data_IF_589174153229
#
_entry.id   IF_589174153229
#
_cell.length_a   1.000
_cell.length_b   1.000
_cell.length_c   1.000
_cell.angle_alpha   90.00
_cell.angle_beta   90.00
_cell.angle_gamma   90.00
#
_symmetry.space_group_name_H-M   'P 1'
#
loop_
_entity.id
_entity.type
_entity.pdbx_description
1 polymer ?
#
# COMPACT_ATOMS: atom_id res chain seq x y z
N UNK A 1 -42.40 18.41 -7.63
CA UNK A 1 -40.42 18.29 -7.94
C UNK A 1 -40.21 17.36 -7.15
N UNK A 2 -40.07 16.19 -6.92
CA UNK A 2 -39.27 15.14 -5.51
C UNK A 2 -39.75 13.45 -6.19
N UNK A 3 -39.42 13.00 -7.40
CA UNK A 3 -39.53 11.82 -7.86
C UNK A 3 -38.49 11.22 -8.37
N UNK A 4 -37.39 11.85 -8.06
CA UNK A 4 -36.16 11.29 -9.35
C UNK A 4 -34.86 10.69 -8.38
N UNK A 5 -35.09 10.84 -6.89
CA UNK A 5 -33.84 10.75 -6.08
C UNK A 5 -34.03 8.78 -5.47
N UNK A 6 -34.60 8.00 -6.17
CA UNK A 6 -34.96 6.42 -5.10
C UNK A 6 -34.46 5.70 -6.02
N UNK A 7 -34.03 5.88 -7.51
CA UNK A 7 -33.63 4.60 -8.22
C UNK A 7 -32.01 4.06 -8.15
N UNK A 8 -31.26 4.73 -7.73
CA UNK A 8 -30.21 4.93 -7.32
C UNK A 8 -30.00 3.52 -6.21
N UNK A 9 -30.44 3.63 -4.87
CA UNK A 9 -30.54 3.12 -4.24
C UNK A 9 -30.81 1.36 -4.53
N UNK A 10 -31.61 0.89 -5.53
CA UNK A 10 -32.40 -0.39 -6.17
C UNK A 10 -31.19 -1.06 -6.23
N UNK A 11 -30.34 -0.29 -7.01
CA UNK A 11 -29.26 -1.18 -7.88
C UNK A 11 -28.35 -1.56 -6.85
N UNK A 12 -27.72 -0.97 -6.08
CA UNK A 12 -26.53 -1.33 -5.38
C UNK A 12 -26.86 -2.49 -4.16
N UNK A 13 -28.67 -2.79 -3.86
CA UNK A 13 -29.07 -3.92 -2.93
C UNK A 13 -29.30 -5.39 -3.81
N UNK A 14 -29.30 -5.09 -5.11
CA UNK A 14 -29.43 -6.36 -5.58
C UNK A 14 -28.32 -7.42 -5.63
N UNK A 15 -26.88 -6.85 -5.62
CA UNK A 15 -25.48 -7.86 -5.23
C UNK A 15 -25.29 -8.55 -4.65
N UNK A 16 -26.24 -8.22 -3.26
CA UNK A 16 -26.24 -8.49 -1.74
C UNK A 16 -26.93 -10.07 -1.56
N UNK A 17 -28.13 -10.19 -2.45
CA UNK A 17 -28.78 -11.28 -2.47
C UNK A 17 -28.80 -12.92 -3.57
N UNK A 18 -27.71 -12.51 -3.78
CA UNK A 18 -27.79 -13.51 -5.01
C UNK A 18 -26.71 -14.69 -4.33
N UNK A 19 -26.11 -14.95 -3.01
CA UNK A 19 -25.17 -15.56 -2.60
C UNK A 19 -26.11 -16.75 -1.87
N UNK A 20 -27.22 -16.78 -1.49
CA UNK A 20 -28.15 -17.72 -0.47
C UNK A 20 -29.45 -17.73 -1.22
N UNK A 21 -30.02 -17.39 -2.21
CA UNK A 21 -30.92 -18.18 -2.97
C UNK A 21 -31.22 -19.75 -3.09
N UNK A 22 -31.54 -20.40 -2.22
CA UNK A 22 -32.04 -21.28 -2.12
C UNK A 22 -33.38 -21.96 -2.56
N UNK A 23 -33.29 -22.56 -3.44
CA UNK A 23 -34.98 -23.57 -4.00
C UNK A 23 -35.11 -22.70 -5.40
N UNK A 24 -33.99 -23.26 -6.59
CA UNK A 24 -34.98 -23.34 -7.96
C UNK A 24 -33.98 -25.02 -8.68
N UNK A 25 -34.39 -25.93 -7.54
CA UNK A 25 -33.13 -26.93 -7.37
C UNK A 25 -32.85 -28.16 -8.26
N UNK A 26 -32.46 -28.16 -9.34
CA UNK A 26 -32.63 -29.21 -10.52
C UNK A 26 -31.60 -29.03 -11.49
N UNK A 27 -31.80 -27.60 -12.15
CA UNK A 27 -31.39 -27.36 -13.63
C UNK A 27 -29.59 -26.23 -13.14
N UNK A 28 -29.97 -25.69 -11.96
CA UNK A 28 -28.67 -24.61 -11.33
C UNK A 28 -28.08 -25.39 -11.31
N UNK A 29 -28.11 -26.75 -10.58
CA UNK A 29 -27.39 -27.27 -10.03
C UNK A 29 -25.60 -27.28 -10.66
N UNK A 30 -25.46 -27.55 -12.06
CA UNK A 30 -24.42 -27.61 -12.65
C UNK A 30 -23.34 -26.30 -13.04
N UNK A 31 -24.46 -24.92 -12.96
CA UNK A 31 -23.56 -23.34 -12.80
C UNK A 31 -23.28 -23.03 -11.58
N UNK A 32 -23.83 -23.64 -10.38
CA UNK A 32 -23.08 -23.35 -9.00
C UNK A 32 -22.01 -23.52 -8.54
N UNK A 33 -20.60 -24.01 -9.21
CA UNK A 33 -19.15 -24.57 -9.07
C UNK A 33 -18.41 -23.40 -9.91
N UNK A 34 -18.77 -22.37 -10.33
CA UNK A 34 -18.22 -21.27 -11.24
C UNK A 34 -17.84 -20.18 -10.96
N UNK A 35 -18.14 -20.26 -9.66
CA UNK A 35 -18.12 -18.84 -8.78
C UNK A 35 -16.61 -19.46 -7.70
N UNK A 36 -16.33 -17.85 -7.44
CA UNK A 36 -15.54 -17.75 -6.06
C UNK A 36 -15.89 -16.61 -5.24
N UNK A 37 -16.14 -17.37 -3.84
CA UNK A 37 -16.55 -15.95 -3.05
C UNK A 37 -15.14 -15.88 -2.09
N UNK A 38 -15.25 -14.57 -2.40
CA UNK A 38 -14.09 -13.45 -1.57
C UNK A 38 -14.33 -12.35 -0.57
N UNK A 39 -14.08 -12.12 0.39
CA UNK A 39 -14.27 -10.96 1.19
C UNK A 39 -16.35 -10.46 1.34
N UNK A 40 -17.07 -11.55 1.24
CA UNK A 40 -18.37 -11.46 1.11
C UNK A 40 -18.64 -11.24 -0.33
N UNK A 41 -18.25 -11.45 -1.28
CA UNK A 41 -18.40 -10.86 -3.16
C UNK A 41 -18.06 -12.10 -3.53
N UNK A 42 -18.86 -12.51 -4.86
CA UNK A 42 -19.13 -13.43 -5.39
C UNK A 42 -18.30 -13.20 -6.97
N UNK A 43 -17.51 -13.84 -7.36
CA UNK A 43 -16.83 -13.96 -8.48
C UNK A 43 -16.71 -14.53 -9.74
N UNK A 44 -16.93 -14.23 -11.08
CA UNK A 44 -17.29 -15.63 -11.78
C UNK A 44 -15.43 -15.94 -12.31
N UNK A 45 -15.16 -16.65 -12.68
CA UNK A 45 -14.11 -17.52 -13.22
C UNK A 45 -13.80 -16.69 -14.28
N UNK A 46 -12.44 -16.42 -14.44
CA UNK A 46 -12.01 -15.60 -15.12
C UNK A 46 -11.66 -13.90 -14.59
N UNK A 47 -12.82 -13.40 -13.63
CA UNK A 47 -12.61 -11.88 -13.20
C UNK A 47 -11.63 -12.05 -12.08
N UNK A 48 -11.11 -10.59 -13.25
CA UNK A 48 -10.10 -9.96 -12.07
C UNK A 48 -10.34 -8.82 -11.46
N UNK A 49 -10.32 -8.51 -10.03
CA UNK A 49 -10.41 -7.91 -8.94
C UNK A 49 -9.18 -7.68 -8.45
N UNK A 50 -9.07 -6.05 -7.96
CA UNK A 50 -7.99 -5.61 -7.37
C UNK A 50 -8.79 -5.63 -5.57
N UNK A 51 -7.68 -5.68 -5.10
CA UNK A 51 -8.04 -4.98 -3.26
C UNK A 51 -6.57 -4.85 -2.82
N UNK A 52 -6.79 -3.32 -2.43
CA UNK A 52 -5.61 -2.82 -2.02
C UNK A 52 -4.39 -2.59 -3.09
N UNK A 53 -3.17 -3.08 -2.94
CA UNK A 53 -2.17 -3.07 -4.08
C UNK A 53 -2.40 -4.87 -4.53
N UNK A 54 -3.40 -5.71 -3.89
CA UNK A 54 -3.21 -6.70 -4.71
C UNK A 54 -4.11 -7.33 -5.86
N UNK A 55 -3.60 -8.29 -6.85
CA UNK A 55 -4.61 -7.78 -7.87
C UNK A 55 -4.81 -9.97 -7.90
N UNK A 56 -6.19 -10.02 -7.79
CA UNK A 56 -6.90 -11.37 -7.57
C UNK A 56 -7.17 -12.01 -8.91
N UNK A 57 -7.23 -13.09 -9.04
CA UNK A 57 -8.36 -13.72 -10.07
C UNK A 57 -9.05 -15.08 -9.85
N UNK A 58 -10.26 -14.79 -10.48
CA UNK A 58 -10.92 -16.02 -9.74
C UNK A 58 -10.57 -17.25 -11.17
N UNK A 59 -10.32 -18.41 -10.62
CA UNK A 59 -9.95 -19.84 -11.61
C UNK A 59 -10.42 -20.90 -11.63
N UNK A 60 -10.32 -22.02 -12.25
CA UNK A 60 -11.16 -22.77 -12.06
C UNK A 60 -9.62 -23.58 -11.76
N UNK A 61 -9.57 -24.79 -10.78
CA UNK A 61 -8.44 -25.37 -10.60
C UNK A 61 -8.75 -26.49 -10.36
N UNK A 62 -8.39 -27.63 -10.55
CA UNK A 62 -8.38 -29.36 -10.77
C UNK A 62 -7.86 -29.26 -8.69
N UNK A 63 -8.61 -30.07 -7.85
CA UNK A 63 -8.51 -30.14 -6.69
C UNK A 63 -9.15 -32.00 -6.77
N UNK A 64 -8.35 -32.84 -6.31
CA UNK A 64 -8.49 -34.58 -6.51
C UNK A 64 -9.39 -34.93 -7.19
N UNK A 65 -9.28 -34.66 -8.70
CA UNK A 65 -9.70 -35.10 -9.65
C UNK A 65 -11.18 -34.29 -10.44
N UNK A 66 -11.41 -33.40 -9.86
CA UNK A 66 -12.73 -32.70 -9.41
C UNK A 66 -12.04 -30.75 -9.66
N UNK A 67 -12.93 -30.33 -10.66
CA UNK A 67 -12.39 -28.51 -10.99
C UNK A 67 -13.33 -28.02 -10.06
N UNK A 68 -12.91 -26.98 -9.23
CA UNK A 68 -13.00 -26.23 -8.17
C UNK A 68 -12.78 -24.45 -8.61
N UNK A 69 -13.97 -23.39 -8.27
CA UNK A 69 -13.08 -22.21 -8.06
C UNK A 69 -12.21 -21.43 -7.24
N UNK A 70 -11.27 -21.15 -7.47
CA UNK A 70 -10.42 -20.99 -6.92
C UNK A 70 -9.69 -19.49 -6.86
N UNK A 71 -10.22 -18.56 -6.09
CA UNK A 71 -8.71 -17.45 -5.88
C UNK A 71 -7.61 -17.71 -5.81
N UNK A 72 -6.55 -17.01 -7.39
CA UNK A 72 -5.42 -16.63 -7.09
C UNK A 72 -4.78 -15.40 -6.99
N UNK A 73 -3.72 -15.36 -6.07
CA UNK A 73 -3.54 -13.95 -5.78
C UNK A 73 -2.57 -13.65 -7.38
N UNK A 74 -2.84 -13.08 -8.24
CA UNK A 74 -2.12 -12.70 -9.71
C UNK A 74 -1.23 -12.03 -9.61
N UNK A 75 -0.70 -10.89 -9.06
CA UNK A 75 -0.13 -9.55 -8.42
C UNK A 75 -0.09 -9.12 -7.59
N UNK A 76 0.77 -8.65 -6.73
CA UNK A 76 0.88 -7.41 -6.02
C UNK A 76 1.83 -6.25 -5.69
N UNK A 77 1.69 -5.89 -4.84
CA UNK A 77 3.01 -4.51 -4.66
C UNK A 77 2.59 -4.04 -2.76
N UNK A 78 3.30 -2.94 -2.88
CA UNK A 78 3.01 -2.23 -1.83
C UNK A 78 2.38 -0.82 -1.96
N UNK A 79 1.40 -0.33 -0.98
CA UNK A 79 0.33 0.41 -0.50
C UNK A 79 1.30 1.95 0.38
N UNK A 80 1.61 2.62 -0.43
CA UNK A 80 1.85 4.00 0.17
C UNK A 80 1.71 5.21 0.16
N UNK A 81 0.89 5.60 0.81
CA UNK A 81 0.35 7.17 0.78
C UNK A 81 -0.83 7.29 -0.31
N UNK A 82 -1.80 5.74 -0.35
CA UNK A 82 -2.66 5.52 -1.77
C UNK A 82 -2.34 5.22 -3.02
N UNK A 83 -0.69 5.31 -2.99
CA UNK A 83 -0.32 4.80 -4.15
C UNK A 83 0.49 3.06 -4.12
N UNK A 84 0.20 2.52 -5.37
CA UNK A 84 0.81 0.86 -5.27
C UNK A 84 2.10 1.00 -6.35
N UNK A 85 3.10 0.58 -5.27
CA UNK A 85 4.39 0.07 -6.03
C UNK A 85 4.57 -1.16 -6.31
N UNK A 86 4.93 -1.72 -7.49
CA UNK A 86 5.33 -3.13 -7.77
C UNK A 86 6.55 -4.20 -6.82
N UNK A 87 6.47 -5.09 -6.91
CA UNK A 87 7.80 -5.69 -6.00
C UNK A 87 8.53 -5.74 -6.75
N UNK A 88 9.65 -5.35 -5.50
CA UNK A 88 11.12 -4.97 -6.08
C UNK A 88 11.00 -3.24 -6.29
N UNK A 89 10.20 -1.96 -6.53
CA UNK A 89 10.56 -1.22 -6.61
C UNK A 89 11.41 -0.49 -5.99
N UNK A 90 12.06 0.29 -5.74
CA UNK A 90 12.97 0.81 -5.54
C UNK A 90 11.64 2.58 -5.78
N UNK A 91 11.58 3.14 -4.29
CA UNK A 91 11.19 4.13 -4.71
C UNK A 91 11.10 5.65 -3.47
N UNK A 92 11.06 6.48 -3.68
CA UNK A 92 10.98 8.08 -2.71
C UNK A 92 9.89 8.30 -2.65
N UNK A 93 9.50 8.01 -0.88
CA UNK A 93 8.19 8.98 -0.18
C UNK A 93 8.70 9.73 1.02
N UNK A 94 8.26 11.13 1.21
CA UNK A 94 8.99 11.44 2.80
C UNK A 94 10.41 11.19 2.88
N UNK A 95 11.42 11.68 1.86
CA UNK A 95 12.52 11.77 1.87
C UNK A 95 13.04 10.32 2.21
N UNK A 96 12.14 9.48 2.36
CA UNK A 96 13.19 7.97 2.33
C UNK A 96 12.95 6.96 1.30
N UNK A 97 13.96 6.48 0.95
CA UNK A 97 14.11 5.40 -0.08
C UNK A 97 13.12 3.99 0.45
N UNK A 98 12.53 3.76 -0.11
CA UNK A 98 11.93 2.33 0.36
C UNK A 98 11.99 1.44 -1.11
N UNK A 99 12.14 0.29 -0.40
CA UNK A 99 11.73 -1.02 -1.25
C UNK A 99 10.81 -1.89 -0.98
N UNK A 100 10.15 -1.96 -2.03
CA UNK A 100 8.92 -2.97 -1.99
C UNK A 100 9.34 -4.29 -1.40
N UNK A 101 9.84 -5.05 -0.80
CA UNK A 101 10.20 -6.34 -0.79
C UNK A 101 8.37 -7.35 -0.71
N UNK A 102 8.99 -8.66 -1.67
CA UNK A 102 7.88 -9.54 -1.24
C UNK A 102 8.41 -10.84 -0.19
N UNK A 103 7.30 -11.17 0.83
CA UNK A 103 7.86 -11.84 1.77
C UNK A 103 6.92 -13.10 1.73
N UNK A 104 7.60 -14.13 1.31
CA UNK A 104 6.88 -15.67 1.14
C UNK A 104 6.76 -16.21 3.40
N UNK A 105 5.01 -16.51 2.84
CA UNK A 105 5.03 -17.21 4.43
C UNK A 105 5.02 -18.63 4.35
N UNK A 106 4.33 -19.47 5.26
CA UNK A 106 3.93 -21.08 4.96
C UNK A 106 2.92 -21.22 3.89
N UNK A 107 2.01 -20.05 3.34
CA UNK A 107 0.81 -20.33 2.37
C UNK A 107 1.50 -20.15 0.85
N UNK A 108 3.13 -19.91 1.01
CA UNK A 108 3.59 -19.67 -0.03
C UNK A 108 2.71 -18.32 -0.92
N UNK A 109 1.80 -17.61 -0.58
CA UNK A 109 1.40 -16.36 -1.04
C UNK A 109 1.72 -15.31 -0.45
N UNK A 110 2.62 -14.60 -1.95
CA UNK A 110 3.14 -13.34 -1.38
C UNK A 110 2.53 -12.45 -0.34
N UNK A 111 2.89 -11.74 0.83
CA UNK A 111 2.84 -10.59 1.36
C UNK A 111 4.15 -9.57 1.26
N UNK A 112 3.54 -7.94 0.87
CA UNK A 112 4.34 -7.32 0.46
C UNK A 112 4.48 -6.43 1.56
N UNK A 113 5.49 -6.29 1.99
CA UNK A 113 6.28 -5.08 2.96
C UNK A 113 6.72 -4.07 2.49
N UNK A 114 6.85 -2.95 3.00
CA UNK A 114 8.17 -1.51 2.88
C UNK A 114 9.08 -1.89 3.70
N UNK A 115 10.24 -1.99 3.09
CA UNK A 115 11.54 -1.94 4.10
C UNK A 115 12.30 0.03 3.49
N UNK A 116 12.66 0.26 4.29
CA UNK A 116 13.63 1.38 4.41
C UNK A 116 14.88 1.28 3.39
N UNK A 117 15.22 1.54 2.94
CA UNK A 117 16.71 1.29 2.84
C UNK A 117 17.48 2.11 2.98
N UNK A 118 16.86 3.96 3.04
CA UNK A 118 17.72 4.71 3.97
C UNK A 118 16.88 6.20 3.62
N UNK A 119 17.02 7.20 4.34
CA UNK A 119 16.53 8.25 4.66
C UNK A 119 17.06 9.51 4.34
N UNK A 120 16.90 10.63 3.65
CA UNK A 120 17.31 12.10 3.32
C UNK A 120 16.72 12.47 3.94
N UNK A 121 17.26 13.96 4.53
CA UNK A 121 16.42 15.26 5.22
C UNK A 121 16.24 15.97 4.18
N UNK A 122 15.23 16.37 4.94
CA UNK A 122 14.37 18.08 3.90
C UNK A 122 15.19 19.26 4.51
N UNK A 123 15.52 19.68 3.55
CA UNK A 123 15.90 21.24 3.74
C UNK A 123 14.76 22.61 3.85
N UNK A 124 14.92 23.23 4.11
CA UNK A 124 13.86 24.71 4.74
C UNK A 124 12.58 24.99 3.81
N UNK A 125 12.97 24.05 2.65
CA UNK A 125 11.93 24.35 1.20
C UNK A 125 11.52 23.00 1.05
N UNK A 126 11.56 22.16 1.76
CA UNK A 126 10.52 20.87 1.92
C UNK A 126 11.45 19.95 0.83
N UNK A 127 12.58 20.12 0.19
CA UNK A 127 12.91 19.23 -0.52
C UNK A 127 14.13 18.61 0.02
N UNK A 128 14.34 17.40 -0.06
CA UNK A 128 14.65 15.93 0.11
C UNK A 128 16.33 15.99 -0.36
N UNK A 129 17.16 16.01 0.60
CA UNK A 129 18.86 15.99 0.29
C UNK A 129 19.68 14.81 0.81
N UNK A 130 20.90 14.15 0.15
CA UNK A 130 21.17 13.53 0.92
C UNK A 130 22.20 13.81 2.56
N UNK A 131 22.58 12.49 3.02
CA UNK A 131 23.21 12.45 4.60
C UNK A 131 24.13 13.15 4.50
N UNK A 132 25.38 13.22 3.41
CA UNK A 132 26.67 13.77 3.19
C UNK A 132 26.69 15.15 2.09
N UNK A 133 25.81 15.35 1.48
CA UNK A 133 26.17 17.16 0.92
C UNK A 133 25.98 17.92 1.80
N UNK A 134 26.77 18.63 1.51
CA UNK A 134 26.75 20.33 2.45
C UNK A 134 25.43 20.66 1.74
N UNK A 135 25.06 21.41 2.03
CA UNK A 135 23.77 22.51 1.99
C UNK A 135 23.44 23.78 2.38
N UNK A 136 22.42 24.54 2.64
CA UNK A 136 22.38 25.64 2.98
C UNK A 136 20.86 25.68 3.46
N UNK A 137 20.47 25.69 4.75
CA UNK A 137 19.84 26.02 5.49
C UNK A 137 19.05 27.28 6.12
N UNK A 138 17.55 27.84 6.16
CA UNK A 138 16.88 28.93 6.74
C UNK A 138 16.65 28.75 8.44
N UNK A 139 17.25 29.21 8.83
CA UNK A 139 16.47 29.12 10.30
C UNK A 139 15.99 30.22 11.10
N UNK A 140 14.88 31.04 11.10
CA UNK A 140 14.32 32.08 12.52
C UNK A 140 15.26 33.04 10.89
N UNK A 141 14.82 33.40 9.97
CA UNK A 141 15.14 34.41 9.21
C UNK A 141 16.69 34.42 8.44
N UNK A 142 17.57 33.46 9.50
CA UNK A 142 18.92 33.45 9.15
C UNK A 142 19.62 32.28 8.42
N UNK A 143 20.30 32.83 7.24
CA UNK A 143 20.89 31.60 6.36
C UNK A 143 21.95 30.91 6.70
N UNK A 144 22.18 29.67 7.11
CA UNK A 144 23.38 29.03 7.56
C UNK A 144 23.70 28.48 6.02
N UNK A 145 25.41 28.39 6.33
CA UNK A 145 26.09 27.14 5.18
C UNK A 145 26.69 26.13 5.52
N UNK A 146 27.16 25.84 4.87
CA UNK A 146 28.17 24.22 5.39
C UNK A 146 27.06 23.33 5.96
N UNK A 147 25.81 23.45 5.83
CA UNK A 147 24.64 22.45 7.10
C UNK A 147 25.33 21.18 6.08
N UNK A 148 25.31 19.78 7.22
CA UNK A 148 25.15 18.77 7.13
C UNK A 148 23.84 18.28 8.06
N UNK A 149 23.34 17.19 7.57
CA UNK A 149 22.23 16.58 8.21
C UNK A 149 22.18 14.72 8.09
N UNK A 150 22.18 14.57 9.33
CA UNK A 150 22.37 13.03 9.79
C UNK A 150 21.15 12.86 10.14
N UNK A 151 21.19 11.26 10.42
CA UNK A 151 19.16 10.55 10.92
C UNK A 151 19.62 9.79 11.81
N UNK A 152 19.22 10.21 13.03
CA UNK A 152 19.70 9.44 14.27
C UNK A 152 18.01 8.54 14.21
N UNK A 153 18.34 6.95 14.95
CA UNK A 153 17.17 6.40 15.34
C UNK A 153 17.04 6.64 17.29
N UNK A 154 15.87 7.05 17.36
CA UNK A 154 15.88 7.39 18.78
C UNK A 154 14.93 6.09 19.68
N UNK A 155 15.72 5.40 19.72
CA UNK A 155 15.19 3.96 19.93
C UNK A 155 14.37 3.47 21.53
N UNK A 156 14.26 4.39 22.18
CA UNK A 156 12.73 4.73 23.53
C UNK A 156 12.00 4.68 22.62
N UNK A 157 11.79 5.27 21.52
CA UNK A 157 9.92 5.59 21.05
C UNK A 157 10.09 4.79 19.31
N UNK A 158 11.14 3.93 19.18
CA UNK A 158 11.18 3.72 18.25
C UNK A 158 10.83 4.71 16.93
N UNK A 159 11.29 6.06 17.11
CA UNK A 159 11.31 7.08 15.77
C UNK A 159 12.76 7.33 15.31
N UNK A 160 12.55 7.54 13.91
CA UNK A 160 13.80 8.62 13.11
C UNK A 160 13.74 10.16 13.49
N UNK A 161 14.59 10.43 13.60
CA UNK A 161 14.81 11.88 13.90
C UNK A 161 15.98 12.32 12.67
N UNK A 162 15.39 13.71 12.17
CA UNK A 162 17.06 14.32 11.55
C UNK A 162 17.24 15.08 12.61
N UNK A 163 18.79 15.28 12.44
CA UNK A 163 19.58 16.18 13.18
C UNK A 163 20.63 17.08 11.86
N UNK A 164 20.49 18.55 12.25
CA UNK A 164 20.76 19.03 11.12
C UNK A 164 22.38 20.34 11.95
N UNK A 165 23.20 19.90 11.41
CA UNK A 165 24.45 20.34 11.93
C UNK A 165 25.11 21.66 11.29
N UNK A 166 25.25 22.68 11.22
CA UNK A 166 25.82 23.81 10.56
C UNK A 166 27.10 24.17 11.18
N UNK A 167 28.05 24.71 10.24
CA UNK A 167 29.91 25.19 10.36
C UNK A 167 29.67 25.96 11.31
N UNK A 168 28.42 27.00 11.32
CA UNK A 168 28.71 28.17 12.11
C UNK A 168 28.18 28.01 13.43
N UNK A 169 29.07 28.49 14.26
CA UNK A 169 29.02 27.99 16.26
C UNK A 169 27.49 28.53 16.77
N UNK A 170 26.77 29.74 16.07
CA UNK A 170 25.58 30.31 16.61
C UNK A 170 24.22 29.32 15.85
N UNK A 171 24.35 27.97 15.71
CA UNK A 171 23.18 27.32 15.17
C UNK A 171 22.89 26.62 16.08
N UNK A 172 21.87 26.61 17.08
CA UNK A 172 21.05 25.32 17.64
C UNK A 172 20.48 24.13 16.83
N UNK A 173 21.73 22.73 18.00
CA UNK A 173 21.15 21.63 16.96
C UNK A 173 19.99 21.70 17.31
N UNK A 174 18.87 21.33 16.36
CA UNK A 174 17.37 21.14 15.64
C UNK A 174 17.26 19.41 15.69
N UNK A 175 16.24 18.97 16.31
CA UNK A 175 16.03 17.70 15.68
C UNK A 175 13.79 17.54 15.44
N UNK A 176 14.12 16.73 13.89
CA UNK A 176 12.95 17.18 13.84
C UNK A 176 12.43 15.49 13.71
N UNK A 177 10.70 15.17 13.46
CA UNK A 177 10.28 13.76 13.39
C UNK A 177 10.32 13.66 12.32
N UNK A 178 10.36 12.50 11.50
CA UNK A 178 10.81 11.73 10.66
C UNK A 178 9.16 11.07 10.49
N UNK A 179 8.01 12.22 9.77
CA UNK A 179 6.78 11.76 9.84
C UNK A 179 6.55 10.89 8.74
#
# INVERSE_FOLDING_TARGET
>A
MFAACLCSIIKAKLQRVSCEFKNLHALLQRTKRDECKFQNNCYEVGSVYPVGCSVYTCIKKKVNGEFVAHIQHTSGGCLVNKKCYRPEAIFEDYCATLFCLPEFGETKEPVYRTVVLGYKCKDHEGKCVNKKKKFTYKHEGKTYTDCKCTVWHHAPYNKYLHRIECAQKSFPTEYFPID
#
